data_IF_228850094162
#
_entry.id   IF_228850094162
#
_cell.length_a   1.000
_cell.length_b   1.000
_cell.length_c   1.000
_cell.angle_alpha   90.00
_cell.angle_beta   90.00
_cell.angle_gamma   90.00
#
_symmetry.space_group_name_H-M   'P 1'
#
loop_
_entity.id
_entity.type
_entity.pdbx_description
1 polymer ?
#
# COMPACT_ATOMS: atom_id res chain seq x y z
N UNK A 1 -26.78 8.33 -11.38
CA UNK A 1 -26.90 7.60 -10.33
C UNK A 1 -25.80 7.17 -9.59
N UNK A 2 -24.87 7.22 -8.77
CA UNK A 2 -23.91 7.15 -8.06
C UNK A 2 -22.90 6.11 -8.35
N UNK A 3 -21.16 6.65 -8.50
CA UNK A 3 -20.69 5.80 -9.20
C UNK A 3 -20.74 4.83 -7.88
N UNK A 4 -20.07 3.64 -7.45
CA UNK A 4 -20.18 2.25 -6.78
C UNK A 4 -18.47 1.88 -6.67
N UNK A 5 -17.59 1.69 -5.64
CA UNK A 5 -16.52 1.61 -5.51
C UNK A 5 -16.42 0.95 -3.62
N UNK A 6 -15.21 -0.34 -4.23
CA UNK A 6 -15.09 -0.95 -2.60
C UNK A 6 -14.01 0.32 -1.84
N UNK A 7 -13.97 0.09 -0.50
CA UNK A 7 -13.47 0.84 0.00
C UNK A 7 -11.98 -0.25 1.17
N UNK A 8 -10.61 0.21 1.08
CA UNK A 8 -9.88 -0.98 1.79
C UNK A 8 -9.39 -1.76 0.60
N UNK A 9 -8.51 -2.55 1.63
CA UNK A 9 -7.84 -3.85 0.88
C UNK A 9 -9.31 -5.29 1.34
N UNK A 10 -8.67 -5.84 0.20
CA UNK A 10 -9.90 -7.02 -0.09
C UNK A 10 -8.93 -8.15 0.69
N UNK A 11 -9.27 -9.15 1.44
CA UNK A 11 -8.46 -10.38 1.81
C UNK A 11 -8.01 -11.14 0.84
N UNK A 12 -6.41 -11.31 1.34
CA UNK A 12 -5.74 -12.15 0.57
C UNK A 12 -5.93 -13.49 0.32
N UNK A 13 -5.96 -14.36 -0.66
CA UNK A 13 -5.88 -15.89 -0.60
C UNK A 13 -5.40 -16.29 0.36
N UNK A 14 -5.00 -17.70 1.31
CA UNK A 14 -5.22 -18.15 1.86
C UNK A 14 -3.71 -18.91 1.41
N UNK A 15 -3.60 -18.97 0.29
CA UNK A 15 -2.16 -19.51 -0.78
C UNK A 15 -1.62 -18.39 -1.20
N UNK A 16 -1.87 -17.05 -1.08
CA UNK A 16 -0.83 -16.03 -1.51
C UNK A 16 -0.25 -15.32 0.03
N UNK A 17 -1.14 -15.84 1.02
CA UNK A 17 -0.90 -14.98 2.43
C UNK A 17 -1.18 -15.24 3.41
N UNK A 18 -0.63 -15.34 4.75
CA UNK A 18 -1.27 -15.59 6.15
C UNK A 18 -2.26 -15.17 6.24
N UNK A 19 -3.37 -16.17 6.44
CA UNK A 19 -4.52 -15.22 6.68
C UNK A 19 -4.72 -15.18 8.05
N UNK A 20 -6.26 -13.73 8.02
CA UNK A 20 -6.10 -12.82 9.41
C UNK A 20 -4.86 -12.10 10.07
N UNK A 21 -4.00 -12.14 9.37
CA UNK A 21 -3.05 -11.16 10.10
C UNK A 21 -2.28 -9.81 9.02
N UNK A 22 -2.45 -8.63 10.15
CA UNK A 22 -2.02 -7.10 9.37
C UNK A 22 -0.90 -7.16 8.78
N UNK A 23 0.43 -8.04 9.18
CA UNK A 23 1.34 -8.24 8.35
C UNK A 23 1.58 -9.60 8.04
N UNK A 24 0.71 -9.91 7.03
CA UNK A 24 0.68 -11.87 6.60
C UNK A 24 1.83 -11.77 5.61
N UNK A 25 2.51 -12.42 6.57
CA UNK A 25 3.97 -13.21 4.97
C UNK A 25 3.27 -13.73 3.86
N UNK A 26 4.28 -13.92 3.52
CA UNK A 26 3.59 -14.41 1.88
C UNK A 26 4.01 -15.55 1.76
N UNK A 27 3.25 -16.51 1.02
CA UNK A 27 3.53 -18.03 1.03
C UNK A 27 4.28 -18.32 -0.39
N UNK A 28 4.22 -17.63 -0.83
CA UNK A 28 5.13 -17.93 -2.41
C UNK A 28 6.72 -16.62 -1.92
N UNK A 29 7.29 -17.37 -3.02
CA UNK A 29 8.35 -16.02 -2.94
C UNK A 29 8.93 -15.92 -4.93
N UNK A 30 10.01 -15.52 -5.07
CA UNK A 30 9.92 -14.90 -6.80
C UNK A 30 9.16 -14.93 -7.89
N UNK A 31 9.61 -15.32 -8.54
CA UNK A 31 8.41 -15.42 -9.85
C UNK A 31 7.04 -15.85 -9.01
N UNK A 32 6.78 -17.07 -8.59
CA UNK A 32 5.83 -17.39 -8.12
C UNK A 32 4.65 -16.26 -7.38
N UNK A 33 5.16 -15.19 -6.76
CA UNK A 33 4.92 -14.77 -6.00
C UNK A 33 4.48 -13.55 -6.75
N UNK A 34 5.00 -13.29 -7.79
CA UNK A 34 4.65 -12.40 -8.71
C UNK A 34 3.09 -12.74 -9.39
N UNK A 35 3.11 -13.74 -10.01
CA UNK A 35 2.30 -14.69 -10.67
C UNK A 35 1.08 -15.30 -9.30
N UNK A 36 1.01 -15.06 -8.28
CA UNK A 36 0.21 -15.04 -7.23
C UNK A 36 -0.32 -13.87 -6.82
N UNK A 37 0.05 -12.97 -6.90
CA UNK A 37 -0.31 -11.57 -6.92
C UNK A 37 -0.96 -11.05 -7.87
N UNK A 38 -0.98 -11.16 -9.02
CA UNK A 38 -1.24 -11.16 -10.39
C UNK A 38 -2.73 -11.87 -10.15
N UNK A 39 -2.97 -13.09 -10.21
CA UNK A 39 -3.91 -13.79 -10.33
C UNK A 39 -5.00 -13.51 -8.86
N UNK A 40 -4.62 -13.28 -7.88
CA UNK A 40 -5.20 -12.98 -6.74
C UNK A 40 -6.05 -11.62 -7.36
N UNK A 41 -5.32 -10.31 -7.82
CA UNK A 41 -5.45 -9.30 -8.26
C UNK A 41 -6.56 -9.37 -9.68
N UNK A 42 -6.48 -10.33 -10.40
CA UNK A 42 -7.42 -10.37 -11.06
C UNK A 42 -9.28 -11.49 -10.74
N UNK A 43 -8.28 -12.27 -9.91
CA UNK A 43 -10.16 -13.05 -8.87
C UNK A 43 -10.83 -11.38 -8.26
N UNK A 44 -10.39 -10.64 -7.52
CA UNK A 44 -10.73 -9.62 -7.10
C UNK A 44 -11.25 -8.53 -7.66
N UNK A 45 -10.78 -8.29 -9.06
CA UNK A 45 -11.64 -7.21 -9.62
C UNK A 45 -12.56 -8.27 -10.31
N UNK A 46 -12.58 -9.51 -11.16
CA UNK A 46 -13.80 -10.30 -11.65
C UNK A 46 -14.77 -10.08 -10.74
N UNK A 47 -14.59 -10.24 -9.21
CA UNK A 47 -15.42 -10.01 -8.63
C UNK A 47 -16.47 -9.18 -8.05
N UNK A 48 -15.43 -7.87 -8.12
CA UNK A 48 -16.01 -6.52 -8.25
C UNK A 48 -16.65 -6.26 -9.63
N UNK A 49 -16.07 -6.76 -10.47
CA UNK A 49 -17.28 -6.52 -11.76
C UNK A 49 -18.50 -7.10 -11.76
N UNK A 50 -18.65 -8.85 -11.16
CA UNK A 50 -19.60 -9.48 -11.33
C UNK A 50 -20.45 -8.74 -10.12
N UNK A 51 -20.05 -8.46 -9.09
CA UNK A 51 -20.92 -7.87 -8.24
C UNK A 51 -21.23 -6.37 -8.75
N UNK A 52 -21.02 -5.78 -10.20
CA UNK A 52 -21.95 -4.78 -10.44
C UNK A 52 -21.04 -3.05 -10.18
N UNK A 53 -19.73 -3.08 -9.56
CA UNK A 53 -18.98 -2.39 -8.69
C UNK A 53 -18.60 -1.40 -10.42
N UNK A 54 -18.58 0.04 -10.37
CA UNK A 54 -18.51 0.67 -11.24
C UNK A 54 -17.19 1.19 -11.51
N UNK A 55 -15.99 1.37 -10.06
CA UNK A 55 -15.08 1.38 -10.00
C UNK A 55 -13.75 0.31 -9.47
N UNK A 56 -13.14 -0.56 -10.04
CA UNK A 56 -12.92 -1.43 -9.51
C UNK A 56 -11.52 -1.00 -8.81
N UNK A 57 -10.74 -1.70 -8.23
CA UNK A 57 -9.51 -1.78 -7.01
C UNK A 57 -8.60 -3.25 -7.61
N UNK A 58 -7.62 -3.45 -7.25
CA UNK A 58 -6.40 -4.02 -7.10
C UNK A 58 -6.50 -4.94 -6.27
N UNK A 59 -7.55 -4.57 -5.06
CA UNK A 59 -7.82 -5.13 -3.92
C UNK A 59 -6.57 -5.07 -2.87
N UNK A 60 -5.31 -4.26 -3.21
CA UNK A 60 -4.36 -4.24 -2.30
C UNK A 60 -3.58 -5.43 -2.60
N UNK A 61 -3.52 -6.54 -3.21
CA UNK A 61 -3.07 -7.92 -3.49
C UNK A 61 -1.23 -7.88 -3.44
N UNK A 62 -0.87 -6.47 -4.21
CA UNK A 62 0.65 -6.22 -4.51
C UNK A 62 0.64 -6.39 -3.11
N UNK A 63 0.63 -6.12 -2.25
CA UNK A 63 1.31 -5.42 -0.57
C UNK A 63 0.83 -6.02 0.52
N UNK A 64 1.93 -6.35 1.38
CA UNK A 64 1.79 -7.07 2.58
C UNK A 64 0.97 -6.19 3.77
N UNK A 65 0.95 -4.81 3.22
CA UNK A 65 0.15 -4.20 4.19
C UNK A 65 -0.16 -2.43 3.87
N UNK A 66 -1.26 -2.30 4.12
CA UNK A 66 -2.11 -0.91 3.04
C UNK A 66 -0.84 -0.08 3.08
N UNK A 67 0.30 0.86 4.07
CA UNK A 67 0.95 1.82 4.45
C UNK A 67 2.06 1.31 3.85
N UNK A 68 2.88 0.24 4.81
CA UNK A 68 4.08 -0.16 4.62
C UNK A 68 4.10 -0.59 3.02
N UNK A 69 3.77 -1.36 2.23
CA UNK A 69 3.79 -2.21 1.17
C UNK A 69 4.10 -0.63 0.09
N UNK A 70 3.83 0.61 0.18
CA UNK A 70 4.80 1.62 0.06
C UNK A 70 6.07 2.06 0.58
N UNK A 71 5.83 2.22 1.61
CA UNK A 71 6.66 2.52 2.13
C UNK A 71 7.91 1.35 2.40
N UNK A 72 8.02 0.41 1.69
CA UNK A 72 9.30 -0.62 1.40
C UNK A 72 9.84 -0.53 0.46
N UNK A 73 9.57 0.83 -0.34
CA UNK A 73 10.17 1.28 -1.45
C UNK A 73 10.79 2.52 -1.49
N UNK A 74 10.90 3.00 0.07
CA UNK A 74 11.36 4.38 0.41
C UNK A 74 12.69 4.66 1.25
N UNK A 75 13.11 4.85 0.69
CA UNK A 75 14.88 5.47 1.35
C UNK A 75 14.44 5.95 2.78
N UNK A 76 15.64 6.18 3.41
CA UNK A 76 15.30 6.74 4.90
C UNK A 76 14.65 6.06 5.89
N UNK A 77 14.64 5.06 5.42
CA UNK A 77 13.71 4.38 5.97
C UNK A 77 14.70 3.39 7.10
N UNK A 78 14.95 3.39 8.07
CA UNK A 78 15.51 1.95 9.14
C UNK A 78 14.66 0.73 9.17
N UNK A 79 14.57 -0.60 8.37
CA UNK A 79 13.76 -1.79 8.98
C UNK A 79 13.98 -2.29 9.69
N UNK A 80 15.05 -2.20 10.83
CA UNK A 80 15.69 -2.60 11.35
C UNK A 80 15.73 -2.21 12.72
N UNK A 81 15.61 -0.94 12.84
CA UNK A 81 14.99 0.22 14.42
C UNK A 81 14.63 -0.03 14.02
N UNK A 82 13.33 -0.66 15.54
CA UNK A 82 11.74 -0.48 15.34
C UNK A 82 11.62 -0.19 16.93
N UNK A 83 10.82 1.18 16.72
CA UNK A 83 10.33 1.88 17.94
C UNK A 83 9.22 1.96 18.20
N UNK A 84 8.58 1.40 19.68
CA UNK A 84 7.13 1.64 20.19
C UNK A 84 6.71 2.48 20.03
N UNK A 85 5.44 2.31 19.78
CA UNK A 85 4.44 3.67 18.85
C UNK A 85 3.25 3.39 19.37
N UNK A 86 2.16 4.46 20.15
CA UNK A 86 0.78 4.15 19.91
C UNK A 86 0.52 4.97 18.96
N UNK A 87 -0.14 4.04 18.28
CA UNK A 87 -1.21 3.86 17.20
C UNK A 87 -2.58 4.30 17.21
N UNK A 88 -3.11 5.50 16.45
CA UNK A 88 -4.53 5.79 16.56
C UNK A 88 -4.81 6.41 17.92
N UNK A 89 -3.97 7.28 18.03
CA UNK A 89 -4.50 8.15 19.66
C UNK A 89 -4.29 7.14 20.87
N UNK A 90 -2.53 6.38 20.75
CA UNK A 90 -2.38 5.67 21.52
C UNK A 90 -3.75 4.39 21.82
N UNK A 91 -4.50 3.89 20.60
CA UNK A 91 -5.24 3.17 21.03
C UNK A 91 -4.82 1.58 21.15
N UNK A 92 -3.64 1.12 20.99
CA UNK A 92 -2.88 0.07 20.61
C UNK A 92 -1.07 0.73 20.43
N UNK A 93 -0.53 -0.12 21.16
CA UNK A 93 0.82 -0.18 20.72
C UNK A 93 1.79 -1.09 19.64
N UNK A 94 2.55 -0.20 18.91
CA UNK A 94 3.20 -1.09 17.60
C UNK A 94 4.60 -1.14 17.73
N UNK A 95 5.48 -1.72 16.93
CA UNK A 95 7.20 -1.79 16.39
C UNK A 95 6.64 -1.53 15.57
N UNK A 96 6.84 0.21 14.75
CA UNK A 96 6.95 0.36 13.79
C UNK A 96 8.35 0.62 13.29
N UNK A 97 8.97 0.71 11.93
CA UNK A 97 10.22 1.18 11.37
C UNK A 97 10.20 2.52 11.51
N UNK A 98 11.87 3.12 11.79
CA UNK A 98 12.10 4.36 12.12
C UNK A 98 12.72 5.41 10.36
N UNK A 99 12.32 6.29 10.76
CA UNK A 99 12.93 7.35 9.37
C UNK A 99 14.13 8.08 10.49
N UNK A 100 15.13 7.45 9.77
CA UNK A 100 16.45 7.83 9.90
C UNK A 100 17.48 8.50 9.03
N UNK A 101 16.90 9.30 7.47
CA UNK A 101 17.75 10.02 6.94
C UNK A 101 16.05 10.64 6.07
N UNK A 102 16.67 11.43 5.56
CA UNK A 102 15.82 12.40 4.19
C UNK A 102 15.22 10.96 3.47
N UNK A 103 13.77 11.32 3.74
CA UNK A 103 12.74 9.71 2.41
C UNK A 103 12.72 10.48 1.32
N UNK A 104 13.63 9.17 0.31
CA UNK A 104 13.48 9.39 -0.99
C UNK A 104 12.64 8.44 -1.95
N UNK A 105 12.13 8.87 -2.81
CA UNK A 105 11.38 7.54 -4.12
C UNK A 105 12.38 7.09 -4.55
N UNK A 106 12.26 5.46 -4.89
CA UNK A 106 13.59 5.45 -5.99
C UNK A 106 13.01 4.99 -7.25
N UNK A 107 11.92 5.03 -7.31
CA UNK A 107 11.47 4.75 -8.35
C UNK A 107 9.80 4.94 -8.18
N UNK A 108 8.75 4.40 -9.48
CA UNK A 108 7.53 4.28 -9.40
C UNK A 108 6.97 3.20 -8.61
N UNK A 109 6.27 2.90 -7.27
CA UNK A 109 5.87 2.05 -6.51
C UNK A 109 5.13 0.91 -6.85
N UNK A 110 3.74 1.99 -7.63
CA UNK A 110 2.59 0.78 -7.86
C UNK A 110 2.48 0.94 -9.26
N UNK A 111 3.55 1.54 -10.24
CA UNK A 111 2.79 1.41 -11.77
C UNK A 111 2.99 0.34 -12.43
N UNK A 112 3.24 -1.14 -11.92
CA UNK A 112 3.37 -1.98 -13.09
C UNK A 112 2.45 -2.89 -12.24
N UNK A 113 2.06 -2.60 -11.22
CA UNK A 113 0.61 -3.10 -10.61
C UNK A 113 -0.88 -2.50 -11.39
N UNK A 114 -0.71 -1.38 -11.19
CA UNK A 114 -1.73 -0.97 -11.63
C UNK A 114 -1.78 -0.88 -13.33
N UNK A 115 -0.74 -0.82 -14.16
CA UNK A 115 -0.56 -0.97 -15.56
C UNK A 115 -1.44 -2.78 -15.65
N UNK A 116 -0.81 -3.59 -15.13
CA UNK A 116 -1.28 -5.09 -15.25
C UNK A 116 -2.17 -4.84 -14.99
N UNK A 117 -3.02 -4.48 -14.16
CA UNK A 117 -4.66 -4.61 -13.59
C UNK A 117 -5.48 -3.81 -14.30
N UNK A 118 -5.23 -2.59 -15.46
CA UNK A 118 -5.93 -1.74 -15.78
C UNK A 118 -6.11 -2.50 -17.46
N UNK A 119 -5.09 -3.03 -17.88
CA UNK A 119 -4.89 -3.65 -18.99
C UNK A 119 -6.09 -4.59 -19.15
N UNK A 120 -6.26 -4.81 -17.83
CA UNK A 120 -7.17 -6.64 -17.50
C UNK A 120 -8.50 -6.19 -17.26
N UNK A 121 -9.57 -4.95 -17.15
CA UNK A 121 -10.77 -4.63 -17.08
C UNK A 121 -10.99 -3.63 -17.69
N UNK A 122 -12.22 -3.63 -17.96
CA UNK A 122 -13.13 -2.49 -18.93
C UNK A 122 -13.85 -1.63 -18.21
N UNK A 123 -13.87 -1.77 -16.86
CA UNK A 123 -13.58 -0.90 -15.83
C UNK A 123 -13.08 0.33 -15.24
N UNK A 124 -13.89 1.58 -15.45
CA UNK A 124 -12.25 2.02 -14.36
C UNK A 124 -11.84 1.79 -13.03
N UNK A 125 -10.73 2.00 -13.19
CA UNK A 125 -9.84 1.44 -12.03
C UNK A 125 -9.49 2.40 -11.25
N UNK A 126 -9.41 2.31 -9.65
CA UNK A 126 -8.14 3.80 -8.82
C UNK A 126 -7.01 2.47 -8.13
N UNK A 127 -6.05 3.02 -8.13
CA UNK A 127 -4.99 2.73 -7.24
C UNK A 127 -5.60 3.08 -5.88
N UNK A 128 -4.76 2.61 -4.52
CA UNK A 128 -5.09 3.34 -3.10
C UNK A 128 -4.14 3.29 -2.83
N UNK A 129 -3.67 4.71 -2.43
CA UNK A 129 -2.18 4.90 -1.60
C UNK A 129 -2.46 5.73 -0.14
N UNK A 130 -1.96 5.61 0.45
CA UNK A 130 -1.98 5.89 2.12
C UNK A 130 -1.38 7.00 1.88
N UNK A 131 -2.72 8.29 2.72
CA UNK A 131 -2.06 9.30 3.13
C UNK A 131 -0.71 9.81 4.02
N UNK A 132 -0.18 11.06 4.06
CA UNK A 132 1.05 11.23 4.64
C UNK A 132 0.86 11.31 6.11
N UNK A 133 -0.65 11.71 6.45
CA UNK A 133 -0.56 11.37 7.80
C UNK A 133 -0.96 10.33 8.49
N UNK A 134 -1.68 9.23 7.33
CA UNK A 134 -1.79 7.41 7.92
C UNK A 134 -0.26 7.15 7.87
N UNK A 135 0.60 7.77 7.08
CA UNK A 135 2.19 7.18 7.18
C UNK A 135 2.81 7.29 8.53
N UNK A 136 2.89 9.05 8.86
CA UNK A 136 3.16 9.36 9.95
C UNK A 136 2.54 8.64 11.42
N UNK A 137 1.88 8.24 11.14
CA UNK A 137 0.74 6.99 12.74
C UNK A 137 1.37 5.81 12.83
N UNK A 138 2.05 5.62 11.62
CA UNK A 138 2.50 4.33 11.43
C UNK A 138 4.05 4.13 11.01
N UNK A 139 4.66 5.08 11.31
CA UNK A 139 6.26 5.32 11.52
C UNK A 139 7.01 5.87 12.39
N UNK A 140 8.10 5.99 13.02
CA UNK A 140 9.07 6.60 14.06
C UNK A 140 10.12 7.76 12.88
N UNK A 141 9.72 8.76 13.95
CA UNK A 141 10.52 10.00 13.08
C UNK A 141 11.92 10.10 13.84
N UNK A 142 13.35 10.10 13.54
CA UNK A 142 14.36 10.12 14.19
C UNK A 142 15.20 11.20 12.97
N UNK A 143 14.63 11.59 12.21
CA UNK A 143 15.41 12.51 11.32
C UNK A 143 14.42 14.35 11.64
N UNK A 144 13.66 14.08 10.82
CA UNK A 144 12.93 15.49 10.95
C UNK A 144 12.77 16.50 12.11
N UNK A 145 12.73 17.60 11.94
CA UNK A 145 12.61 18.80 13.26
C UNK A 145 11.12 18.44 13.98
N UNK A 146 9.98 18.26 13.13
CA UNK A 146 8.82 17.92 13.34
C UNK A 146 8.21 16.83 12.74
N UNK A 147 7.09 16.22 13.03
CA UNK A 147 6.47 15.92 13.03
C UNK A 147 4.91 15.80 11.23
N UNK A 148 4.97 17.37 10.95
CA UNK A 148 4.20 18.35 10.02
C UNK A 148 5.58 17.80 9.08
N UNK A 149 6.94 18.19 9.33
CA UNK A 149 7.74 18.45 8.09
C UNK A 149 8.24 17.18 7.74
N UNK A 150 8.04 15.67 8.32
CA UNK A 150 7.78 14.33 7.57
C UNK A 150 6.82 14.11 7.41
N UNK A 151 5.81 14.60 7.88
CA UNK A 151 4.31 14.06 6.36
C UNK A 151 4.39 14.84 5.57
N UNK A 152 4.85 16.27 5.28
CA UNK A 152 5.04 17.52 4.10
C UNK A 152 6.44 16.83 3.14
N UNK A 153 7.37 15.67 3.73
CA UNK A 153 8.13 15.01 2.35
C UNK A 153 7.76 13.82 2.52
N UNK A 154 6.77 12.98 2.85
CA UNK A 154 5.96 12.11 2.34
C UNK A 154 4.91 12.60 1.25
N UNK A 155 4.59 13.73 1.54
CA UNK A 155 3.20 14.15 1.17
C UNK A 155 3.88 14.34 -0.38
N UNK A 156 5.15 15.32 -1.07
CA UNK A 156 6.14 15.50 -2.16
C UNK A 156 5.74 14.04 -3.13
N UNK A 157 6.45 12.93 -2.23
CA UNK A 157 6.10 11.46 -2.54
C UNK A 157 5.73 10.84 -3.40
N UNK A 158 4.17 11.08 -2.38
CA UNK A 158 3.04 10.38 -2.62
C UNK A 158 2.27 11.23 -4.47
N UNK A 159 2.37 12.85 -3.70
CA UNK A 159 2.38 13.36 -5.22
C UNK A 159 2.79 13.33 -6.66
N UNK A 160 3.98 12.92 -6.48
CA UNK A 160 5.02 12.18 -7.50
C UNK A 160 4.36 10.90 -8.00
N UNK A 161 3.99 9.61 -7.15
CA UNK A 161 3.47 9.02 -7.07
C UNK A 161 1.82 9.19 -8.06
N UNK A 162 1.31 9.39 -7.41
CA UNK A 162 -0.12 9.77 -8.16
C UNK A 162 0.01 10.75 -9.60
N UNK A 163 0.63 11.16 -9.57
CA UNK A 163 0.77 12.08 -11.16
C UNK A 163 1.61 10.89 -12.22
N UNK A 164 2.15 9.87 -11.50
CA UNK A 164 2.48 8.48 -12.59
C UNK A 164 1.78 7.37 -12.63
N UNK A 165 1.05 7.56 -11.32
CA UNK A 165 -0.50 6.37 -11.50
C UNK A 165 -1.49 7.25 -12.38
N UNK A 166 -1.25 8.29 -12.43
CA UNK A 166 -2.62 9.24 -13.77
C UNK A 166 -1.89 8.97 -15.04
N UNK A 167 -0.83 9.13 -15.68
CA UNK A 167 -0.18 9.41 -17.24
C UNK A 167 -0.47 7.81 -17.60
#
# INVERSE_FOLDING_TARGET
>A
MFKTTVAGSLPKPAWLAEPEKLWAAWQLAGDALIEGQQDAALAWIKTQEDAGIDIVSDGEQFRKHFVHGFLESIEGIDWQKFTTMGIRDDRYDAQVPTVTSAVKRTGPVHSASAKFCRERTGHEMKMTLPGPMTICDTIANAHYDTRPDMAMAFADLLNDEAKELEA
#
